data_IF_783132246702
#
_entry.id   IF_783132246702
#
_cell.length_a   1.000
_cell.length_b   1.000
_cell.length_c   1.000
_cell.angle_alpha   90.00
_cell.angle_beta   90.00
_cell.angle_gamma   90.00
#
_symmetry.space_group_name_H-M   'P 1'
#
loop_
_entity.id
_entity.type
_entity.pdbx_description
1 polymer ?
#
# COMPACT_ATOMS: atom_id res chain seq x y z
N UNK A 1 15.63 -28.89 -61.47
CA UNK A 1 14.71 -29.09 -60.19
C UNK A 1 15.13 -28.41 -59.19
N UNK A 2 16.47 -28.84 -59.12
CA UNK A 2 16.76 -28.47 -58.05
C UNK A 2 17.23 -26.92 -57.71
N UNK A 3 17.03 -25.76 -58.26
CA UNK A 3 17.31 -24.73 -58.56
C UNK A 3 15.58 -24.02 -57.93
N UNK A 4 14.79 -25.10 -58.09
CA UNK A 4 13.20 -24.16 -58.60
C UNK A 4 13.37 -24.53 -57.08
N UNK A 5 13.92 -25.87 -56.66
CA UNK A 5 13.16 -26.31 -54.69
C UNK A 5 14.01 -25.44 -53.86
N UNK A 6 15.07 -24.82 -54.14
CA UNK A 6 16.17 -23.81 -53.07
C UNK A 6 15.10 -22.78 -53.20
N UNK A 7 14.64 -22.11 -54.67
CA UNK A 7 14.10 -20.93 -54.54
C UNK A 7 12.38 -20.58 -53.89
N UNK A 8 11.73 -22.32 -54.00
CA UNK A 8 11.01 -22.38 -52.85
C UNK A 8 11.11 -22.56 -51.68
N UNK A 9 11.71 -22.80 -51.07
CA UNK A 9 11.87 -23.30 -49.81
C UNK A 9 12.37 -22.16 -49.21
N UNK A 10 13.46 -21.25 -49.93
CA UNK A 10 13.65 -19.78 -49.48
C UNK A 10 12.51 -18.70 -49.51
N UNK A 11 11.92 -19.15 -50.42
CA UNK A 11 10.81 -18.02 -50.66
C UNK A 11 9.61 -18.55 -49.32
N UNK A 12 9.57 -19.78 -49.38
CA UNK A 12 8.70 -20.34 -47.97
C UNK A 12 9.21 -19.69 -46.61
N UNK A 13 10.56 -20.03 -46.69
CA UNK A 13 11.00 -19.57 -44.97
C UNK A 13 10.85 -17.54 -44.84
N UNK A 14 11.05 -16.94 -45.77
CA UNK A 14 10.36 -15.42 -45.87
C UNK A 14 9.62 -15.25 -45.35
N UNK A 15 8.69 -15.95 -46.30
CA UNK A 15 6.73 -15.75 -45.96
C UNK A 15 6.92 -16.08 -44.64
N UNK A 16 7.41 -17.24 -43.63
CA UNK A 16 7.00 -17.73 -43.06
C UNK A 16 7.77 -17.00 -41.59
N UNK A 17 9.15 -16.37 -41.70
CA UNK A 17 9.49 -15.00 -41.10
C UNK A 17 8.82 -13.54 -41.07
N UNK A 18 8.11 -13.28 -42.32
CA UNK A 18 7.25 -12.17 -42.05
C UNK A 18 5.76 -12.16 -41.41
N UNK A 19 5.45 -13.63 -41.88
CA UNK A 19 4.24 -13.59 -40.73
C UNK A 19 4.32 -14.22 -39.53
N UNK A 20 5.71 -14.70 -38.82
CA UNK A 20 5.78 -14.75 -37.84
C UNK A 20 5.94 -13.33 -36.59
N UNK A 21 7.12 -12.27 -37.81
CA UNK A 21 7.04 -11.24 -37.13
C UNK A 21 5.80 -9.66 -36.65
N UNK A 22 4.27 -10.37 -37.35
CA UNK A 22 3.51 -9.55 -37.19
C UNK A 22 2.27 -10.08 -36.30
N UNK A 23 2.41 -11.04 -35.94
CA UNK A 23 1.94 -11.54 -34.14
C UNK A 23 2.39 -10.82 -33.29
N UNK A 24 1.89 -9.18 -33.43
CA UNK A 24 2.17 -8.33 -32.08
C UNK A 24 1.08 -9.10 -31.73
N UNK A 25 1.47 -9.73 -30.22
CA UNK A 25 0.12 -9.69 -29.45
C UNK A 25 0.01 -8.78 -28.44
N UNK A 26 -0.74 -7.59 -28.78
CA UNK A 26 -1.70 -6.55 -28.61
C UNK A 26 -2.28 -7.09 -27.05
N UNK A 27 -1.47 -6.86 -25.80
CA UNK A 27 -2.33 -7.19 -24.80
C UNK A 27 -3.15 -5.54 -25.24
N UNK A 28 -4.65 -5.35 -24.86
CA UNK A 28 -5.25 -4.33 -25.06
C UNK A 28 -5.21 -4.04 -23.39
N UNK A 29 -5.12 -2.81 -22.91
CA UNK A 29 -5.39 -2.35 -22.17
C UNK A 29 -6.46 -2.77 -21.53
N UNK A 30 -6.81 -3.25 -20.12
CA UNK A 30 -8.28 -3.64 -19.98
C UNK A 30 -8.80 -2.06 -19.46
N UNK A 31 -10.15 -1.75 -20.25
CA UNK A 31 -10.97 -0.95 -19.99
C UNK A 31 -11.31 -0.72 -18.74
N UNK A 32 -11.20 0.72 -18.35
CA UNK A 32 -11.76 1.00 -16.85
C UNK A 32 -12.57 0.00 -16.21
N UNK A 33 -13.65 -0.07 -17.18
CA UNK A 33 -15.14 -0.46 -16.92
C UNK A 33 -14.96 -1.69 -16.60
N UNK A 34 -13.49 -2.46 -17.14
CA UNK A 34 -13.87 -4.05 -17.00
C UNK A 34 -13.14 -4.45 -15.60
N UNK A 35 -12.92 -3.22 -15.10
CA UNK A 35 -11.83 -3.18 -13.21
C UNK A 35 -13.84 -2.69 -12.00
N UNK A 36 -13.76 -4.05 -11.36
CA UNK A 36 -14.84 -3.55 -10.45
C UNK A 36 -14.46 -2.94 -9.33
N UNK A 37 -12.95 -2.53 -9.38
CA UNK A 37 -12.29 -1.62 -8.10
C UNK A 37 -12.59 0.00 -8.21
N UNK A 38 -13.14 0.70 -7.04
CA UNK A 38 -13.52 2.11 -7.45
C UNK A 38 -12.60 2.99 -7.88
N UNK A 39 -11.19 2.36 -7.76
CA UNK A 39 -9.98 3.31 -7.78
C UNK A 39 -8.86 1.88 -8.10
N UNK A 40 -7.47 2.21 -8.39
CA UNK A 40 -6.45 0.91 -9.06
C UNK A 40 -5.38 2.02 -10.01
N UNK A 41 -4.63 1.05 -9.48
CA UNK A 41 -2.95 1.81 -9.82
C UNK A 41 -2.17 1.26 -9.96
N UNK A 42 -1.61 1.01 -11.45
CA UNK A 42 -0.40 0.30 -11.80
C UNK A 42 0.75 1.27 -12.11
N UNK A 43 1.79 0.90 -10.93
CA UNK A 43 3.28 1.37 -11.06
C UNK A 43 3.87 0.62 -11.13
N UNK A 44 5.26 0.94 -12.01
CA UNK A 44 6.51 0.55 -11.95
C UNK A 44 7.20 1.08 -10.86
N UNK A 45 7.70 -0.09 -9.73
CA UNK A 45 8.41 0.89 -8.64
C UNK A 45 9.97 1.37 -8.83
N UNK A 46 10.43 0.75 -9.48
CA UNK A 46 11.80 1.80 -9.52
C UNK A 46 11.88 2.99 -10.55
N UNK A 47 11.07 3.64 -11.36
CA UNK A 47 10.66 4.63 -12.06
C UNK A 47 9.85 5.82 -10.90
N UNK A 48 8.66 5.16 -10.53
CA UNK A 48 7.53 5.99 -10.20
C UNK A 48 6.52 6.02 -11.28
N UNK A 49 6.35 5.44 -12.26
CA UNK A 49 6.11 5.98 -13.44
C UNK A 49 4.67 4.85 -13.25
N UNK A 50 3.54 5.93 -13.28
CA UNK A 50 2.56 4.99 -13.63
C UNK A 50 2.26 4.29 -14.98
N UNK A 51 1.78 3.27 -15.10
CA UNK A 51 1.84 2.52 -16.18
C UNK A 51 0.33 2.28 -16.58
N UNK A 52 -0.46 2.02 -15.59
CA UNK A 52 -2.07 2.31 -15.58
C UNK A 52 -2.96 3.05 -14.40
N UNK A 53 -4.09 3.50 -14.88
CA UNK A 53 -4.71 4.30 -13.53
C UNK A 53 -6.36 4.16 -13.56
N UNK A 54 -7.06 3.60 -13.12
CA UNK A 54 -8.72 4.14 -13.05
C UNK A 54 -9.10 5.21 -11.61
N UNK A 55 -9.09 6.64 -11.68
CA UNK A 55 -9.57 6.97 -10.79
C UNK A 55 -8.47 7.36 -9.42
N UNK A 56 -7.28 6.97 -10.22
CA UNK A 56 -5.86 6.66 -9.31
C UNK A 56 -5.46 7.64 -8.94
N UNK A 57 -5.81 8.57 -8.82
CA UNK A 57 -5.37 10.26 -8.06
C UNK A 57 -7.29 10.73 -6.90
N UNK A 58 -7.89 9.88 -7.32
CA UNK A 58 -9.16 10.34 -6.07
C UNK A 58 -8.70 9.76 -4.72
N UNK A 59 -9.04 10.41 -3.52
CA UNK A 59 -9.17 10.44 -2.03
C UNK A 59 -9.79 9.09 -1.93
N UNK A 60 -9.84 8.44 -0.98
CA UNK A 60 -10.71 7.86 -0.70
C UNK A 60 -10.22 6.61 0.02
N UNK A 61 -10.99 6.53 1.69
CA UNK A 61 -11.09 5.99 2.78
C UNK A 61 -10.34 4.79 2.32
N UNK A 62 -9.18 4.35 2.91
CA UNK A 62 -8.28 3.28 2.49
C UNK A 62 -8.17 2.15 4.07
N UNK A 63 -8.98 2.18 4.77
CA UNK A 63 -9.40 1.09 5.94
C UNK A 63 -7.85 0.69 6.25
N UNK A 64 -8.02 -1.05 6.35
CA UNK A 64 -7.05 -1.48 7.13
C UNK A 64 -5.75 -1.35 6.18
N UNK A 65 -5.73 -0.64 4.67
CA UNK A 65 -4.56 -0.45 4.39
C UNK A 65 -3.26 0.28 4.73
N UNK A 66 -3.85 1.38 5.76
CA UNK A 66 -3.53 2.49 6.51
C UNK A 66 -2.38 1.71 7.68
N UNK A 67 -2.68 0.63 7.76
CA UNK A 67 -1.45 -0.44 8.80
C UNK A 67 -0.43 -1.13 8.30
N UNK A 68 -0.12 -0.46 6.75
CA UNK A 68 1.05 -0.72 6.52
C UNK A 68 1.82 0.85 6.82
N UNK A 69 1.31 1.93 6.56
CA UNK A 69 2.20 2.95 7.12
C UNK A 69 2.23 2.59 8.99
N UNK A 70 1.62 2.31 9.43
CA UNK A 70 1.41 1.86 10.75
C UNK A 70 3.25 1.22 11.45
N UNK A 71 3.03 0.23 10.51
CA UNK A 71 4.26 -1.00 10.51
C UNK A 71 5.70 -0.47 9.96
N UNK A 72 5.59 0.41 8.75
CA UNK A 72 6.72 1.25 8.27
C UNK A 72 7.06 2.06 9.71
N UNK A 73 6.55 2.74 10.28
CA UNK A 73 6.62 3.76 11.46
C UNK A 73 7.77 2.84 12.89
N UNK A 74 6.84 2.25 12.89
CA UNK A 74 7.25 0.98 13.93
C UNK A 74 8.28 0.12 13.97
N UNK A 75 9.08 -0.29 12.35
CA UNK A 75 9.96 -0.32 12.12
C UNK A 75 10.79 0.36 12.39
N UNK A 76 10.91 1.34 11.92
CA UNK A 76 12.04 2.69 11.47
C UNK A 76 12.16 3.30 12.90
N UNK A 77 10.90 3.30 14.15
CA UNK A 77 11.24 4.19 15.47
C UNK A 77 11.54 3.50 16.57
N UNK A 78 11.01 1.97 16.22
CA UNK A 78 10.66 0.86 17.45
C UNK A 78 11.78 -0.23 16.77
N UNK A 79 11.71 -0.98 18.39
CA UNK A 79 13.06 -2.20 18.42
C UNK A 79 11.52 -3.42 18.79
N UNK A 80 12.05 -4.06 17.85
CA UNK A 80 11.32 -5.87 17.78
C UNK A 80 11.13 -6.43 19.47
N UNK A 81 12.30 -5.81 20.38
CA UNK A 81 12.06 -6.35 21.47
C UNK A 81 11.47 -5.79 22.37
N UNK A 82 11.18 -4.44 21.80
CA UNK A 82 10.41 -3.76 22.89
C UNK A 82 9.01 -4.15 23.67
N UNK A 83 9.04 -3.85 24.74
CA UNK A 83 7.87 -4.01 25.68
C UNK A 83 6.32 -3.09 25.50
N UNK A 84 5.50 -2.93 24.66
CA UNK A 84 4.25 -2.13 24.27
C UNK A 84 3.19 -2.55 25.35
N UNK A 85 3.02 -1.40 26.49
CA UNK A 85 1.75 -1.37 27.24
C UNK A 85 0.73 -1.24 26.57
N UNK A 86 -0.54 -2.09 26.98
CA UNK A 86 -1.83 -1.78 26.54
C UNK A 86 -2.27 -0.63 27.35
N UNK A 87 -2.81 0.01 26.52
CA UNK A 87 -3.59 1.37 27.26
C UNK A 87 -5.00 1.03 27.20
N UNK A 88 -5.60 1.54 28.55
CA UNK A 88 -7.05 1.61 28.20
C UNK A 88 -7.80 1.75 26.31
N UNK A 89 -7.26 2.87 26.00
CA UNK A 89 -7.71 3.27 24.61
C UNK A 89 -7.62 2.42 23.93
N UNK A 90 -6.24 1.67 23.48
CA UNK A 90 -5.94 0.65 22.73
C UNK A 90 -6.88 -0.89 22.72
N UNK A 91 -6.42 -0.92 24.09
CA UNK A 91 -7.99 -2.05 24.75
C UNK A 91 -9.65 -2.02 23.94
N UNK A 92 -10.01 -0.86 24.06
CA UNK A 92 -11.04 -0.40 23.87
C UNK A 92 -11.46 -0.36 22.50
N UNK A 93 -10.70 -0.47 21.55
CA UNK A 93 -11.08 -0.04 20.12
C UNK A 93 -11.81 -1.75 19.90
N UNK A 94 -12.60 -0.94 18.26
CA UNK A 94 -13.77 -2.24 18.28
C UNK A 94 -12.92 -3.27 17.26
N UNK A 95 -13.73 -4.41 16.91
CA UNK A 95 -13.44 -5.50 15.90
C UNK A 95 -12.75 -4.77 14.48
N UNK A 96 -11.68 -5.73 14.07
CA UNK A 96 -10.97 -7.06 14.20
C UNK A 96 -9.61 -6.32 15.30
N UNK A 97 -9.95 -7.81 16.66
CA UNK A 97 -8.90 -7.28 17.54
C UNK A 97 -8.43 -8.67 18.67
N UNK A 98 -7.04 -8.38 18.53
CA UNK A 98 -6.41 -9.56 19.30
C UNK A 98 -6.89 -9.89 20.74
N UNK A 99 -7.94 -8.68 21.24
CA UNK A 99 -8.40 -8.65 22.64
C UNK A 99 -7.52 -8.73 23.76
N UNK A 100 -6.58 -7.58 23.54
CA UNK A 100 -6.20 -7.39 24.49
C UNK A 100 -6.40 -6.49 25.67
N UNK A 101 -5.68 -6.54 27.09
CA UNK A 101 -6.42 -6.12 28.08
C UNK A 101 -5.47 -5.35 29.01
N UNK A 102 -5.87 -4.36 29.42
CA UNK A 102 -5.45 -2.82 29.99
C UNK A 102 -4.36 -3.47 30.94
N UNK A 103 -3.06 -2.73 30.73
CA UNK A 103 -1.63 -3.11 32.06
C UNK A 103 -1.12 -4.37 30.96
N UNK A 104 -1.67 -4.87 29.97
CA UNK A 104 -0.98 -6.22 29.59
C UNK A 104 0.28 -5.58 28.58
N UNK A 105 1.14 -6.57 28.29
CA UNK A 105 2.82 -6.27 27.77
C UNK A 105 2.69 -7.71 26.74
N UNK A 106 3.02 -6.36 25.26
CA UNK A 106 3.61 -7.67 24.08
C UNK A 106 4.93 -6.75 23.50
N UNK A 107 5.55 -8.26 23.01
CA UNK A 107 6.46 -7.35 22.15
C UNK A 107 6.36 -7.06 20.83
N UNK A 108 6.82 -5.83 20.87
CA UNK A 108 6.41 -4.79 19.51
C UNK A 108 6.59 -6.36 18.37
N UNK A 109 7.49 -6.81 18.35
CA UNK A 109 7.51 -7.96 17.10
C UNK A 109 6.37 -8.58 16.99
N UNK A 110 5.78 -8.72 18.23
CA UNK A 110 5.02 -10.11 18.04
C UNK A 110 3.52 -9.42 17.73
N UNK A 111 3.50 -7.99 18.02
CA UNK A 111 2.43 -7.14 17.34
C UNK A 111 2.24 -6.90 16.09
N UNK A 112 3.15 -6.60 15.59
CA UNK A 112 3.63 -6.50 14.18
C UNK A 112 3.42 -7.75 13.08
N UNK A 113 3.53 -8.77 13.54
CA UNK A 113 2.79 -9.73 12.91
C UNK A 113 1.02 -9.84 13.00
N UNK A 114 0.68 -9.56 14.74
CA UNK A 114 -1.08 -9.51 14.95
C UNK A 114 -1.48 -8.41 13.92
N UNK A 115 -0.31 -7.07 13.87
CA UNK A 115 -1.03 -6.11 12.90
C UNK A 115 -1.36 -6.57 11.12
N UNK A 116 -0.08 -6.79 10.75
CA UNK A 116 -0.40 -7.31 9.37
C UNK A 116 -0.83 -8.65 8.76
N UNK A 117 -0.84 -9.53 9.88
CA UNK A 117 -1.45 -10.88 9.53
C UNK A 117 -2.74 -10.72 9.80
N UNK A 118 -3.10 -10.15 10.57
CA UNK A 118 -4.85 -10.52 11.35
C UNK A 118 -5.63 -8.95 11.15
N UNK A 119 -5.04 -7.97 10.62
CA UNK A 119 -4.95 -6.47 10.89
C UNK A 119 -5.97 -6.36 12.23
N UNK A 120 -5.81 -6.57 13.68
CA UNK A 120 -6.13 -6.10 14.46
C UNK A 120 -5.96 -4.33 14.77
N UNK A 121 -7.20 -4.03 15.22
CA UNK A 121 -7.24 -2.33 15.47
C UNK A 121 -6.47 -2.37 17.00
N UNK A 122 -7.18 -2.88 17.93
CA UNK A 122 -6.39 -2.70 19.39
C UNK A 122 -4.47 -2.97 19.27
N UNK A 123 -4.48 -3.38 18.33
CA UNK A 123 -2.63 -3.87 18.05
C UNK A 123 -2.14 -2.35 17.79
N UNK A 124 -2.90 -2.42 16.52
CA UNK A 124 -2.54 -0.85 15.88
C UNK A 124 -2.22 0.38 16.49
N UNK A 125 -3.64 0.91 17.62
CA UNK A 125 -3.33 1.89 18.54
C UNK A 125 -2.52 1.86 19.18
N UNK A 126 -2.13 0.44 20.13
CA UNK A 126 -0.96 0.33 21.24
C UNK A 126 0.30 0.48 20.62
N UNK A 127 0.87 -0.52 19.21
CA UNK A 127 1.93 0.60 18.61
C UNK A 127 1.88 2.05 18.59
N UNK A 128 1.18 2.97 18.11
CA UNK A 128 0.69 3.80 18.05
C UNK A 128 1.14 4.71 19.24
N UNK A 129 0.69 4.55 20.26
CA UNK A 129 0.66 4.94 21.44
C UNK A 129 2.25 4.64 21.91
N UNK A 130 2.66 3.44 21.45
CA UNK A 130 4.64 3.27 22.15
C UNK A 130 5.05 4.50 21.41
N UNK A 131 5.36 4.42 19.70
CA UNK A 131 5.92 4.96 19.27
C UNK A 131 6.19 6.72 19.49
N UNK A 132 5.21 7.09 19.79
CA UNK A 132 4.61 8.53 19.95
C UNK A 132 4.08 9.02 20.89
N UNK A 133 4.02 8.21 21.91
CA UNK A 133 3.15 8.76 23.11
C UNK A 133 1.36 8.56 23.24
N UNK A 134 1.13 8.70 21.87
CA UNK A 134 -0.56 8.91 21.72
C UNK A 134 -0.67 8.36 20.39
N UNK A 135 -2.04 8.85 19.98
CA UNK A 135 -2.27 8.52 18.50
C UNK A 135 -2.52 9.84 17.67
N UNK A 136 -2.69 11.31 18.19
CA UNK A 136 -2.20 12.18 17.80
C UNK A 136 -1.01 12.71 17.02
N UNK A 137 -0.13 12.45 17.98
CA UNK A 137 1.16 12.27 17.54
C UNK A 137 1.70 11.42 16.41
N UNK A 138 0.88 10.28 16.53
CA UNK A 138 0.95 9.37 15.52
C UNK A 138 0.66 9.53 14.19
N UNK A 139 -0.18 10.42 14.27
CA UNK A 139 -0.80 10.83 13.18
C UNK A 139 0.05 11.76 12.72
N UNK A 140 0.83 12.72 12.94
CA UNK A 140 1.58 13.55 12.85
C UNK A 140 2.83 13.04 11.92
N UNK A 141 3.73 12.12 12.53
CA UNK A 141 4.63 11.10 11.91
C UNK A 141 3.96 10.10 11.02
N UNK A 142 2.87 9.63 10.74
CA UNK A 142 2.25 9.19 9.49
C UNK A 142 2.34 10.15 8.62
N UNK A 143 1.59 11.11 8.42
CA UNK A 143 1.43 12.14 7.81
C UNK A 143 2.78 12.66 6.86
N UNK A 144 4.00 12.78 7.64
CA UNK A 144 5.08 13.34 7.85
C UNK A 144 5.97 12.24 6.72
N UNK A 145 5.71 11.20 7.32
CA UNK A 145 6.73 9.75 6.60
C UNK A 145 5.72 9.68 4.81
N UNK A 146 4.45 10.01 5.03
CA UNK A 146 3.63 9.91 3.17
C UNK A 146 4.35 11.15 2.81
N UNK A 147 4.33 12.30 3.18
CA UNK A 147 4.96 13.49 2.25
C UNK A 147 6.04 12.71 2.35
N UNK A 148 7.17 12.43 2.89
CA UNK A 148 8.27 12.01 2.83
C UNK A 148 9.10 10.97 1.43
N UNK A 149 7.67 10.26 1.32
CA UNK A 149 7.28 8.97 0.18
C UNK A 149 7.31 10.07 -1.08
N UNK A 150 6.40 10.98 -1.27
CA UNK A 150 5.87 12.07 -2.00
C UNK A 150 4.80 11.65 -2.46
N UNK A 151 3.68 11.03 -1.19
CA UNK A 151 2.11 10.89 -1.63
C UNK A 151 1.51 12.21 -1.48
N UNK A 152 0.71 12.96 -2.14
CA UNK A 152 0.19 13.63 -2.53
C UNK A 152 -1.62 13.75 -2.16
N UNK A 153 -2.21 12.89 -2.22
CA UNK A 153 -3.37 13.11 -1.72
C UNK A 153 -3.37 12.38 -0.31
N UNK A 154 -2.55 12.00 0.76
CA UNK A 154 -3.12 11.49 1.59
C UNK A 154 -3.09 12.13 2.65
N UNK A 155 -4.01 11.59 3.58
CA UNK A 155 -4.29 12.57 4.92
C UNK A 155 -4.33 11.36 6.29
N UNK A 156 -3.57 10.62 7.13
CA UNK A 156 -4.00 9.91 8.24
C UNK A 156 -4.30 10.43 9.46
N UNK A 157 -5.23 9.80 9.95
CA UNK A 157 -5.87 10.40 11.49
C UNK A 157 -5.67 9.00 11.96
N UNK A 158 -5.82 7.80 11.96
CA UNK A 158 -5.75 6.54 12.72
C UNK A 158 -4.89 5.90 12.03
N UNK A 159 -4.24 4.97 13.63
CA UNK A 159 -3.22 4.34 13.10
C UNK A 159 -3.79 2.89 12.58
N UNK A 160 -5.35 2.82 12.37
CA UNK A 160 -5.76 1.72 12.35
C UNK A 160 -6.66 1.57 10.71
N UNK A 161 -6.94 2.57 10.42
CA UNK A 161 -7.56 2.62 9.14
C UNK A 161 -9.12 2.83 9.63
N UNK A 162 -9.57 3.18 10.93
CA UNK A 162 -11.43 3.03 11.00
C UNK A 162 -11.30 4.84 10.37
N UNK A 163 -12.66 4.87 9.86
CA UNK A 163 -12.58 6.02 9.80
C UNK A 163 -12.62 6.57 10.51
N UNK A 164 -12.28 8.67 10.12
CA UNK A 164 -12.24 9.58 10.46
C UNK A 164 -12.71 11.05 9.79
N UNK A 165 -12.49 12.31 10.62
CA UNK A 165 -12.47 13.68 10.08
C UNK A 165 -11.83 14.33 10.54
N UNK A 166 -10.84 15.22 10.68
CA UNK A 166 -10.70 16.35 11.13
C UNK A 166 -10.56 17.71 10.47
N UNK A 167 -10.21 18.78 10.91
CA UNK A 167 -10.14 20.02 10.34
C UNK A 167 -8.95 20.31 10.74
N UNK A 168 -8.21 21.28 9.76
CA UNK A 168 -6.86 21.54 10.17
C UNK A 168 -6.89 23.17 9.45
N UNK A 169 -6.62 23.97 10.07
CA UNK A 169 -6.88 25.36 9.63
C UNK A 169 -8.03 26.05 8.78
N UNK A 170 -9.24 25.38 9.23
CA UNK A 170 -10.43 25.39 8.67
C UNK A 170 -10.82 24.48 7.01
N UNK A 171 -9.90 23.53 6.62
CA UNK A 171 -10.59 22.69 5.76
C UNK A 171 -10.73 21.53 6.51
N UNK A 172 -11.12 20.79 6.13
CA UNK A 172 -11.80 18.79 6.35
C UNK A 172 -10.95 18.88 5.74
N UNK A 173 -10.19 17.42 6.27
CA UNK A 173 -10.02 16.57 6.02
C UNK A 173 -10.70 14.80 6.63
N UNK A 174 -10.57 14.26 5.53
CA UNK A 174 -10.77 12.75 5.73
C UNK A 174 -9.50 11.93 6.18
N UNK A 175 -9.46 10.82 6.62
CA UNK A 175 -9.17 9.34 7.01
C UNK A 175 -8.87 9.03 5.17
N UNK A 176 -7.86 9.21 5.13
CA UNK A 176 -7.88 8.41 3.37
C UNK A 176 -6.46 8.35 2.60
N UNK A 177 -6.30 8.17 1.63
CA UNK A 177 -5.61 8.33 0.52
C UNK A 177 -6.15 7.86 -0.84
N UNK A 178 -4.79 7.68 -2.12
CA UNK A 178 -5.22 7.59 -3.29
C UNK A 178 -4.46 6.43 -3.54
N UNK A 179 -5.08 5.90 -4.49
CA UNK A 179 -4.37 4.61 -5.54
C UNK A 179 -3.05 4.83 -5.74
N UNK A 180 -2.88 5.80 -6.63
CA UNK A 180 -1.29 6.39 -7.09
C UNK A 180 -0.65 6.44 -5.40
N UNK A 181 -0.83 6.89 -4.29
CA UNK A 181 -0.13 6.84 -3.24
C UNK A 181 0.23 5.40 -2.22
N UNK A 182 -1.18 4.67 -2.63
CA UNK A 182 -0.43 3.18 -2.15
C UNK A 182 0.09 2.42 -3.02
N UNK A 183 0.37 2.77 -4.15
CA UNK A 183 1.66 2.40 -5.09
C UNK A 183 3.00 3.03 -4.35
N UNK A 184 3.36 4.39 -3.75
CA UNK A 184 4.58 4.65 -3.94
C UNK A 184 5.01 4.39 -1.82
N UNK A 185 3.86 4.07 -1.43
CA UNK A 185 4.05 3.61 -0.03
C UNK A 185 4.14 2.15 -0.37
N UNK A 186 4.26 0.96 -0.69
CA UNK A 186 3.95 -0.32 -1.50
C UNK A 186 5.37 -0.04 -1.69
N UNK A 187 5.96 0.77 -2.93
CA UNK A 187 7.47 0.86 -3.67
C UNK A 187 8.02 1.57 -2.56
N UNK A 188 7.82 1.90 -1.84
CA UNK A 188 8.92 2.49 -0.01
C UNK A 188 9.13 0.95 0.77
N UNK A 189 8.06 0.03 1.06
CA UNK A 189 8.27 -1.14 1.48
C UNK A 189 9.28 -1.93 0.70
N UNK A 190 8.92 -2.30 -0.49
CA UNK A 190 9.95 -2.90 -0.91
C UNK A 190 11.39 -2.99 -1.00
N UNK A 191 11.76 -1.41 -0.97
CA UNK A 191 13.39 -0.81 -1.46
C UNK A 191 13.94 -0.43 -0.28
N UNK A 192 12.95 -0.86 1.30
CA UNK A 192 13.44 -0.56 2.35
C UNK A 192 14.03 -1.78 2.97
N UNK A 193 14.91 -2.53 3.10
CA UNK A 193 15.60 -3.82 3.54
C UNK A 193 15.64 -3.00 5.63
N UNK A 194 14.19 -3.22 5.56
CA UNK A 194 14.33 -3.50 6.85
C UNK A 194 13.52 -4.48 8.16
#
# INVERSE_FOLDING_TARGET
MRFFLRCFFTLFFLFFFVFFTTFHLSAGEPSPDELHALSACLMDADSGRILYGKTCSEVRPNASTTKIMTCILALEYGNPDDLVCVSKYAASMPDVQLNMNTGEYYRLGDLLYSLMLESHNDTAVAIAEHISGDVSSFSVLMNEKAAQIGCTGTHFITPNGLDATETVDGTEYIHGTTAADLCLIMSYCIKTDT
#
